data_IF_062692207308
#
_entry.id   IF_062692207308
#
_cell.length_a   1.000
_cell.length_b   1.000
_cell.length_c   1.000
_cell.angle_alpha   90.00
_cell.angle_beta   90.00
_cell.angle_gamma   90.00
#
_symmetry.space_group_name_H-M   'P 1'
#
loop_
_entity.id
_entity.type
_entity.pdbx_description
1 polymer ?
#
# COMPACT_ATOMS: atom_id res chain seq x y z
N UNK A 1 -18.27 -11.53 32.65
CA UNK A 1 -16.75 -11.22 32.48
C UNK A 1 -16.04 -11.53 31.38
N UNK A 2 -15.72 -10.34 30.50
CA UNK A 2 -15.15 -9.15 30.05
C UNK A 2 -15.49 -8.65 28.97
N UNK A 3 -15.93 -7.38 28.81
CA UNK A 3 -15.65 -6.96 27.68
C UNK A 3 -14.72 -6.28 26.65
N UNK A 4 -14.34 -7.45 25.95
CA UNK A 4 -13.07 -7.40 24.67
C UNK A 4 -13.76 -7.07 23.60
N UNK A 5 -13.19 -6.30 23.06
CA UNK A 5 -13.51 -6.05 21.73
C UNK A 5 -13.93 -7.31 20.38
N UNK A 6 -15.32 -7.19 20.32
CA UNK A 6 -16.24 -7.75 19.21
C UNK A 6 -15.35 -7.90 17.94
N UNK A 7 -14.55 -8.59 17.66
CA UNK A 7 -13.82 -8.30 16.14
C UNK A 7 -14.77 -9.31 14.85
N UNK A 8 -15.34 -7.92 14.48
CA UNK A 8 -16.52 -8.45 12.83
C UNK A 8 -15.73 -9.26 11.64
N UNK A 9 -15.45 -10.50 11.37
CA UNK A 9 -14.79 -11.18 10.09
C UNK A 9 -15.01 -10.47 9.07
N UNK A 10 -16.29 -10.34 8.88
CA UNK A 10 -16.36 -9.04 7.63
C UNK A 10 -16.18 -8.04 7.28
N UNK A 11 -16.31 -7.16 8.10
CA UNK A 11 -15.15 -6.00 8.41
C UNK A 11 -13.82 -5.91 8.14
N UNK A 12 -13.23 -6.94 8.93
CA UNK A 12 -11.93 -7.10 8.46
C UNK A 12 -11.36 -7.12 7.34
N UNK A 13 -12.48 -8.02 6.89
CA UNK A 13 -12.20 -8.58 4.94
C UNK A 13 -12.41 -7.42 3.99
N UNK A 14 -13.56 -6.62 4.64
CA UNK A 14 -13.75 -5.32 3.80
C UNK A 14 -12.49 -4.45 3.88
N UNK A 15 -11.71 -4.04 4.95
CA UNK A 15 -10.72 -3.57 5.04
C UNK A 15 -9.66 -4.24 4.25
N UNK A 16 -9.33 -5.22 4.31
CA UNK A 16 -8.28 -5.84 3.42
C UNK A 16 -8.55 -5.80 1.55
N UNK A 17 -10.09 -5.80 1.37
CA UNK A 17 -10.18 -5.25 0.35
C UNK A 17 -9.62 -3.91 -0.26
N UNK A 18 -10.16 -2.77 0.85
CA UNK A 18 -10.07 -1.84 0.91
C UNK A 18 -8.49 -1.10 0.51
N UNK A 19 -7.60 -1.80 1.34
CA UNK A 19 -6.39 -1.54 1.28
C UNK A 19 -5.56 -2.36 -0.13
N UNK A 20 -6.10 -3.25 -0.76
CA UNK A 20 -5.76 -3.41 -1.69
C UNK A 20 -6.10 -2.63 -3.19
N UNK A 21 -7.40 -2.39 -2.74
CA UNK A 21 -7.97 -1.18 -3.77
C UNK A 21 -6.64 0.03 -3.99
N UNK A 22 -7.08 0.70 -2.73
CA UNK A 22 -5.83 1.41 -2.76
C UNK A 22 -4.40 1.57 -2.85
N UNK A 23 -4.00 0.01 -2.72
CA UNK A 23 -2.43 0.12 -3.24
C UNK A 23 -2.45 0.09 -4.71
N UNK A 24 -3.23 -0.94 -5.62
CA UNK A 24 -3.28 -0.31 -6.97
C UNK A 24 -3.48 0.96 -7.52
N UNK A 25 -4.27 0.98 -7.55
CA UNK A 25 -4.51 2.92 -7.22
C UNK A 25 -2.97 3.87 -7.11
N UNK A 26 -2.81 3.82 -6.19
CA UNK A 26 -1.19 4.18 -5.41
C UNK A 26 0.00 3.84 -6.48
N UNK A 27 -0.06 2.42 -7.26
CA UNK A 27 0.66 1.71 -8.13
C UNK A 27 0.27 2.50 -9.47
N UNK A 28 -1.05 2.66 -10.42
CA UNK A 28 -1.08 3.03 -11.00
C UNK A 28 -0.76 4.52 -11.32
N UNK A 29 -1.14 5.54 -10.50
CA UNK A 29 -0.35 6.65 -10.35
C UNK A 29 0.35 7.20 -10.23
N UNK A 30 1.22 6.41 -9.62
CA UNK A 30 2.94 6.26 -9.27
C UNK A 30 3.57 6.17 -11.00
N UNK A 31 2.83 4.87 -11.35
CA UNK A 31 3.71 4.57 -12.53
C UNK A 31 3.21 5.56 -13.88
N UNK A 32 1.39 6.64 -14.05
CA UNK A 32 1.63 7.36 -15.09
C UNK A 32 2.30 8.24 -14.49
N UNK A 33 2.79 8.98 -13.51
CA UNK A 33 3.62 9.81 -13.25
C UNK A 33 5.28 9.90 -13.46
N UNK A 34 5.42 8.65 -13.71
CA UNK A 34 6.67 8.34 -13.21
C UNK A 34 7.93 9.02 -14.07
N UNK A 35 7.68 8.81 -15.84
CA UNK A 35 8.17 8.92 -17.07
C UNK A 35 8.29 10.77 -16.74
N UNK A 36 7.87 11.66 -16.47
CA UNK A 36 7.74 13.25 -15.97
C UNK A 36 8.55 13.52 -14.90
N UNK A 37 8.79 12.58 -13.42
CA UNK A 37 9.82 12.81 -12.54
C UNK A 37 11.25 12.51 -13.08
N UNK A 38 10.89 11.26 -13.80
CA UNK A 38 12.77 10.91 -14.41
C UNK A 38 13.00 11.26 -15.42
N UNK A 39 12.12 12.13 -16.25
CA UNK A 39 12.64 12.68 -17.38
C UNK A 39 12.74 14.31 -17.49
N UNK A 40 13.38 14.57 -16.44
CA UNK A 40 13.61 16.15 -16.61
C UNK A 40 15.01 16.77 -17.17
N UNK A 41 15.06 17.53 -18.28
CA UNK A 41 16.45 17.38 -19.47
C UNK A 41 17.28 19.01 -18.65
N UNK A 42 17.98 19.79 -18.40
CA UNK A 42 18.93 20.57 -18.55
C UNK A 42 17.78 22.03 -19.35
N UNK A 43 17.75 23.27 -18.41
CA UNK A 43 16.99 24.11 -19.21
C UNK A 43 17.73 25.20 -19.89
N UNK A 44 18.37 25.09 -19.99
CA UNK A 44 20.14 25.24 -20.25
C UNK A 44 20.80 25.71 -20.04
N UNK A 45 22.44 25.03 -21.36
CA UNK A 45 24.18 24.39 -21.63
C UNK A 45 24.81 24.84 -20.45
N UNK A 46 24.27 25.19 -18.81
CA UNK A 46 24.97 25.79 -17.90
C UNK A 46 24.97 24.72 -16.49
N UNK A 47 25.70 25.11 -16.04
CA UNK A 47 25.99 23.73 -14.95
C UNK A 47 24.74 23.99 -14.28
N UNK A 48 24.09 25.21 -13.86
CA UNK A 48 23.30 24.99 -12.60
C UNK A 48 22.19 24.50 -13.05
N UNK A 49 21.64 24.83 -14.72
CA UNK A 49 21.00 23.79 -14.87
C UNK A 49 20.70 22.39 -14.95
N UNK A 50 21.92 22.05 -15.23
CA UNK A 50 23.05 20.17 -15.15
C UNK A 50 22.15 19.72 -14.14
N UNK A 51 22.32 20.42 -13.00
CA UNK A 51 22.89 20.59 -11.26
C UNK A 51 21.06 20.12 -10.97
N UNK A 52 20.64 20.59 -11.28
CA UNK A 52 19.10 21.52 -10.92
C UNK A 52 18.43 20.13 -11.75
N UNK A 53 18.50 19.62 -12.98
CA UNK A 53 17.67 18.51 -13.87
C UNK A 53 18.68 16.68 -12.85
N UNK A 54 19.77 17.39 -12.84
CA UNK A 54 20.13 16.05 -12.26
C UNK A 54 19.35 15.78 -10.18
N UNK A 55 19.41 16.89 -9.97
CA UNK A 55 18.97 16.83 -8.34
C UNK A 55 16.86 16.23 -8.57
N UNK A 56 16.31 16.92 -9.48
CA UNK A 56 14.98 16.96 -9.94
C UNK A 56 15.00 15.23 -9.89
N UNK A 57 15.56 14.95 -11.25
CA UNK A 57 15.81 13.21 -11.56
C UNK A 57 15.93 12.28 -10.50
N UNK A 58 17.17 12.80 -9.59
CA UNK A 58 17.42 12.02 -8.46
C UNK A 58 16.21 11.66 -7.31
N UNK A 59 15.38 13.24 -7.03
CA UNK A 59 14.08 13.18 -5.98
C UNK A 59 13.28 12.23 -6.71
N UNK A 60 13.06 12.43 -8.32
CA UNK A 60 11.97 11.66 -8.52
C UNK A 60 12.08 10.30 -8.23
N UNK A 61 13.07 9.81 -8.78
CA UNK A 61 13.96 8.17 -8.44
C UNK A 61 13.73 7.44 -7.18
N UNK A 62 13.67 8.60 -6.18
CA UNK A 62 13.67 8.16 -4.41
C UNK A 62 12.33 8.17 -3.56
N UNK A 63 11.37 8.73 -4.94
CA UNK A 63 9.85 9.21 -4.39
C UNK A 63 9.24 7.65 -5.20
N UNK A 64 10.03 7.31 -6.36
CA UNK A 64 8.94 6.24 -7.02
C UNK A 64 9.78 4.93 -6.19
N UNK A 65 10.76 4.57 -5.83
CA UNK A 65 11.02 3.50 -4.56
C UNK A 65 10.68 3.98 -3.44
N UNK A 66 9.98 4.99 -2.70
CA UNK A 66 9.76 5.26 -1.50
C UNK A 66 7.81 4.87 -1.68
N UNK A 67 7.52 4.99 -2.99
CA UNK A 67 6.28 4.50 -3.33
C UNK A 67 5.80 2.79 -3.78
N UNK A 68 7.21 2.49 -4.38
CA UNK A 68 6.79 1.37 -4.39
C UNK A 68 6.89 0.55 -2.77
N UNK A 69 7.54 0.61 -1.49
CA UNK A 69 7.57 0.46 0.02
C UNK A 69 6.41 0.65 0.18
N UNK A 70 5.43 1.79 -0.12
CA UNK A 70 4.00 1.98 0.54
C UNK A 70 3.42 1.17 -0.18
N UNK A 71 2.88 0.89 -1.46
CA UNK A 71 2.51 -0.32 -2.08
C UNK A 71 2.46 -1.76 -1.42
N UNK A 72 4.05 -2.03 -0.93
CA UNK A 72 4.27 -3.42 -0.62
C UNK A 72 3.56 -3.24 0.85
N UNK A 73 3.81 -2.32 1.57
CA UNK A 73 3.14 -2.03 3.28
C UNK A 73 1.65 -2.84 3.66
N UNK A 74 0.95 -1.34 2.21
CA UNK A 74 -0.63 -1.38 2.02
C UNK A 74 -0.51 -3.18 1.68
N UNK A 75 -0.34 -4.04 0.88
CA UNK A 75 -0.62 -5.19 0.17
C UNK A 75 -0.22 -6.21 1.32
N UNK A 76 0.54 -6.25 2.30
CA UNK A 76 1.50 -6.82 3.39
C UNK A 76 0.26 -6.83 4.31
N UNK A 77 -0.09 -5.50 5.00
CA UNK A 77 -1.49 -5.31 5.77
C UNK A 77 -2.66 -5.52 5.49
N UNK A 78 -3.11 -5.50 4.04
CA UNK A 78 -4.00 -6.25 3.22
C UNK A 78 -4.13 -7.99 3.70
N UNK A 79 -3.34 -8.47 3.19
CA UNK A 79 -2.93 -9.96 3.51
C UNK A 79 -3.06 -10.41 4.65
N UNK A 80 -2.34 -9.45 6.06
CA UNK A 80 -2.61 -10.25 7.80
C UNK A 80 -3.64 -9.83 7.75
N UNK A 81 -4.97 -8.65 7.48
CA UNK A 81 -6.48 -8.78 7.77
C UNK A 81 -6.80 -9.68 7.19
N UNK A 82 -6.50 -10.22 5.89
CA UNK A 82 -7.31 -11.08 5.15
C UNK A 82 -6.87 -12.85 5.86
N UNK A 83 -6.16 -12.83 5.96
CA UNK A 83 -5.97 -14.01 7.18
C UNK A 83 -6.48 -13.66 8.47
N UNK A 84 -6.15 -12.70 9.24
CA UNK A 84 -7.04 -12.51 10.46
C UNK A 84 -8.41 -12.97 10.38
N UNK A 85 -8.98 -11.98 9.33
CA UNK A 85 -11.06 -12.11 8.72
C UNK A 85 -10.82 -13.73 8.83
N UNK A 86 -10.24 -14.98 8.21
CA UNK A 86 -10.12 -16.32 7.87
C UNK A 86 -9.74 -16.89 9.13
N UNK A 87 -8.85 -16.49 10.27
CA UNK A 87 -8.86 -17.01 11.55
C UNK A 87 -10.03 -16.83 12.03
N UNK A 88 -10.84 -16.02 12.20
CA UNK A 88 -12.06 -15.46 13.18
C UNK A 88 -12.85 -16.69 12.41
N UNK A 89 -12.94 -16.69 11.40
CA UNK A 89 -14.28 -17.48 10.53
C UNK A 89 -14.18 -18.58 11.43
N UNK A 90 -12.85 -19.00 11.02
CA UNK A 90 -12.74 -20.85 11.83
C UNK A 90 -12.79 -20.99 12.95
N UNK A 91 -12.18 -19.93 13.67
CA UNK A 91 -12.97 -20.25 15.16
C UNK A 91 -14.47 -19.92 16.11
N UNK A 92 -14.76 -19.26 14.84
CA UNK A 92 -16.12 -19.01 15.10
C UNK A 92 -16.63 -20.54 14.30
N UNK A 93 -16.54 -21.40 13.82
CA UNK A 93 -16.98 -22.42 13.14
C UNK A 93 -16.97 -23.48 14.42
N UNK A 94 -15.80 -23.67 14.73
CA UNK A 94 -15.29 -24.45 15.51
C UNK A 94 -15.98 -24.51 16.90
N UNK A 95 -16.07 -23.46 17.36
CA UNK A 95 -17.13 -22.41 18.79
C UNK A 95 -18.50 -23.30 18.52
N UNK A 96 -19.04 -23.10 17.40
CA UNK A 96 -20.22 -23.35 17.03
C UNK A 96 -20.50 -24.64 16.79
N UNK A 97 -19.62 -25.46 16.11
CA UNK A 97 -19.77 -26.59 16.34
C UNK A 97 -19.33 -27.76 17.43
N UNK A 98 -18.43 -27.11 18.40
CA UNK A 98 -18.62 -27.73 20.32
C UNK A 98 -19.40 -27.49 21.11
N UNK A 99 -20.38 -26.29 20.59
CA UNK A 99 -21.94 -26.50 21.12
C UNK A 99 -23.47 -26.81 20.49
N UNK A 100 -22.80 -27.70 19.75
CA UNK A 100 -23.95 -28.43 19.20
C UNK A 100 -24.62 -29.67 19.33
#
# INVERSE_FOLDING_TARGET
MAGGLSVTPATVHGSAATETGIGAEMAATTAAGAAALTGVTPMAPDADSAAFAAALNATGVAYLATMADHVQQRTGFAGAQSLASTTYEAMDAIHGTALG
#
